data_IF_445552452452
#
_entry.id   IF_445552452452
#
_cell.length_a   1.000
_cell.length_b   1.000
_cell.length_c   1.000
_cell.angle_alpha   90.00
_cell.angle_beta   90.00
_cell.angle_gamma   90.00
#
_symmetry.space_group_name_H-M   'P 1'
#
loop_
_entity.id
_entity.type
_entity.pdbx_description
1 polymer ?
#
# COMPACT_ATOMS: atom_id res chain seq x y z
N UNK A 1 -16.40 19.44 -19.70
CA UNK A 1 -15.06 19.62 -19.05
C UNK A 1 -14.25 18.19 -18.27
N UNK A 2 -13.15 17.54 -18.95
CA UNK A 2 -12.84 16.80 -18.52
C UNK A 2 -11.19 17.47 -17.61
N UNK A 3 -11.42 16.72 -16.23
CA UNK A 3 -9.73 17.09 -15.56
C UNK A 3 -8.72 17.07 -15.95
N UNK A 4 -8.27 17.92 -16.09
CA UNK A 4 -6.54 18.02 -15.93
C UNK A 4 -5.47 16.98 -15.56
N UNK A 5 -4.49 16.35 -16.33
CA UNK A 5 -3.55 15.29 -15.90
C UNK A 5 -3.37 15.97 -14.77
N UNK A 6 -3.27 17.00 -14.15
CA UNK A 6 -2.51 17.59 -12.72
C UNK A 6 -3.72 17.29 -11.95
N UNK A 7 -5.00 17.56 -12.31
CA UNK A 7 -6.03 17.27 -11.30
C UNK A 7 -6.44 16.17 -11.16
N UNK A 8 -5.98 15.36 -12.08
CA UNK A 8 -6.37 13.59 -11.92
C UNK A 8 -5.68 13.29 -10.96
N UNK A 9 -3.98 13.27 -10.81
CA UNK A 9 -3.11 13.45 -10.04
C UNK A 9 -3.65 13.85 -8.48
N UNK A 10 -3.38 14.70 -8.57
CA UNK A 10 -4.22 15.64 -7.00
C UNK A 10 -5.10 14.80 -6.55
N UNK A 11 -5.95 14.35 -7.13
CA UNK A 11 -7.19 13.72 -6.73
C UNK A 11 -6.57 12.15 -6.59
N UNK A 12 -6.12 11.26 -7.25
CA UNK A 12 -5.24 10.21 -6.83
C UNK A 12 -5.01 10.16 -5.42
N UNK A 13 -3.65 11.30 -5.71
CA UNK A 13 -3.02 11.37 -4.11
C UNK A 13 -3.89 11.33 -2.96
N UNK A 14 -4.40 12.44 -3.00
CA UNK A 14 -6.11 12.36 -2.14
C UNK A 14 -6.70 11.15 -1.40
N UNK A 15 -7.05 10.58 -2.36
CA UNK A 15 -7.95 9.37 -2.14
C UNK A 15 -6.61 8.39 -1.45
N UNK A 16 -5.54 8.16 -1.83
CA UNK A 16 -4.57 7.50 -1.71
C UNK A 16 -4.07 7.21 0.12
N UNK A 17 -3.98 8.80 -0.21
CA UNK A 17 -4.01 9.48 1.33
C UNK A 17 -5.26 9.02 2.29
N UNK A 18 -6.15 9.07 1.81
CA UNK A 18 -7.39 8.60 2.81
C UNK A 18 -7.85 7.65 3.25
N UNK A 19 -7.37 6.22 2.10
CA UNK A 19 -7.13 4.74 2.43
C UNK A 19 -6.16 4.74 3.37
N UNK A 20 -5.49 5.37 3.37
CA UNK A 20 -4.43 4.95 4.11
C UNK A 20 -4.18 5.39 5.28
N UNK A 21 -5.23 6.96 5.62
CA UNK A 21 -5.70 7.21 6.92
C UNK A 21 -6.45 6.15 7.65
N UNK A 22 -7.73 5.40 6.43
CA UNK A 22 -8.93 5.12 7.41
C UNK A 22 -8.58 3.85 7.82
N UNK A 23 -7.38 3.26 7.27
CA UNK A 23 -6.56 1.71 7.34
C UNK A 23 -6.19 1.57 8.80
N UNK A 24 -5.46 2.71 9.13
CA UNK A 24 -4.29 3.02 10.43
C UNK A 24 -5.61 3.62 11.23
N UNK A 25 -6.44 4.35 11.44
CA UNK A 25 -7.75 4.48 12.18
C UNK A 25 -8.68 3.04 11.70
N UNK A 26 -9.11 2.44 11.63
CA UNK A 26 -9.52 0.78 11.69
C UNK A 26 -8.70 -0.38 12.50
N UNK A 27 -7.25 0.19 12.34
CA UNK A 27 -6.23 -1.04 12.83
C UNK A 27 -5.66 -2.12 11.36
N UNK A 28 -6.43 -1.49 10.25
CA UNK A 28 -6.14 -2.67 9.18
C UNK A 28 -4.77 -2.31 8.94
N UNK A 29 -4.55 -3.51 8.69
CA UNK A 29 -3.20 -3.13 7.09
C UNK A 29 -3.90 -2.88 5.42
N UNK A 30 -2.72 -2.48 5.09
CA UNK A 30 -2.95 -1.96 3.48
C UNK A 30 -1.90 -3.26 2.51
N UNK A 31 -2.42 -2.98 1.21
CA UNK A 31 -2.05 -4.03 0.34
C UNK A 31 -1.71 -3.67 -0.96
N UNK A 32 -0.59 -3.35 -0.83
CA UNK A 32 -0.22 -2.41 -2.52
C UNK A 32 1.08 -3.09 -3.04
N UNK A 33 1.47 -2.48 -4.78
CA UNK A 33 2.37 -3.60 -5.08
C UNK A 33 3.72 -2.20 -5.38
N UNK A 34 4.74 -1.79 -5.10
CA UNK A 34 5.55 -1.31 -5.36
C UNK A 34 7.02 -1.54 -5.43
N UNK A 35 7.65 -0.78 -6.87
CA UNK A 35 8.82 -1.64 -7.29
C UNK A 35 8.69 -3.25 -7.88
N UNK A 36 7.80 -3.52 -8.33
CA UNK A 36 7.21 -5.10 -8.37
C UNK A 36 7.22 -6.26 -7.09
N UNK A 37 7.12 -5.14 -6.10
CA UNK A 37 7.02 -6.15 -4.99
C UNK A 37 5.66 -5.94 -4.20
N UNK A 38 5.50 -7.24 -3.32
CA UNK A 38 4.31 -6.78 -2.95
C UNK A 38 4.63 -6.56 -1.29
N UNK A 39 3.64 -5.47 -0.86
CA UNK A 39 4.56 -4.30 0.26
C UNK A 39 2.71 -4.82 1.52
N UNK A 40 2.74 -5.14 2.48
CA UNK A 40 1.86 -4.95 3.37
C UNK A 40 2.29 -3.72 4.34
N UNK A 41 1.25 -2.71 4.61
CA UNK A 41 1.82 -1.66 5.56
C UNK A 41 0.67 -1.81 6.77
N UNK A 42 1.15 -2.43 8.10
CA UNK A 42 0.18 -2.25 9.03
C UNK A 42 -0.19 -0.96 9.46
N UNK A 43 -1.16 -1.30 10.68
CA UNK A 43 -1.55 -0.19 11.17
C UNK A 43 -0.77 1.01 11.69
N UNK A 44 0.73 0.87 12.19
CA UNK A 44 1.46 1.08 12.80
C UNK A 44 2.76 2.21 11.79
N UNK A 45 2.28 1.63 10.22
CA UNK A 45 2.74 2.41 9.65
C UNK A 45 4.30 0.82 9.08
N UNK A 46 4.29 0.10 9.62
CA UNK A 46 5.49 -0.98 9.76
C UNK A 46 5.31 -1.68 8.12
N UNK A 47 6.25 -1.56 7.57
CA UNK A 47 6.11 -2.19 6.09
C UNK A 47 6.86 -3.62 5.62
N UNK A 48 6.07 -4.08 5.01
CA UNK A 48 6.96 -5.95 5.03
C UNK A 48 6.71 -5.95 3.39
N UNK A 49 7.47 -6.85 2.89
CA UNK A 49 7.46 -7.10 1.69
C UNK A 49 6.89 -9.05 1.75
N UNK A 50 5.72 -9.26 0.48
CA UNK A 50 5.37 -10.53 0.60
C UNK A 50 5.99 -11.37 -0.20
N UNK A 51 6.47 -12.12 0.41
CA UNK A 51 7.24 -13.41 -0.67
C UNK A 51 6.26 -14.84 -0.47
N UNK A 52 6.39 -15.61 -1.64
CA UNK A 52 5.77 -17.20 -1.84
C UNK A 52 6.61 -17.90 -1.66
N UNK A 53 7.09 -18.95 -1.06
CA UNK A 53 7.64 -19.99 -1.30
C UNK A 53 7.41 -20.82 -1.90
N UNK A 54 8.57 -21.81 -2.39
CA UNK A 54 7.94 -22.87 -3.51
C UNK A 54 6.93 -23.71 -2.83
N UNK A 55 6.50 -23.72 -2.12
CA UNK A 55 5.09 -24.26 -1.51
C UNK A 55 3.77 -23.74 -1.36
N UNK A 56 3.96 -22.48 -2.03
CA UNK A 56 3.16 -21.48 -2.14
C UNK A 56 2.83 -20.70 -0.46
N UNK A 57 3.53 -21.16 0.24
CA UNK A 57 3.52 -20.60 1.74
C UNK A 57 3.75 -18.75 1.69
N UNK A 58 3.09 -17.97 2.37
CA UNK A 58 3.44 -16.57 2.82
C UNK A 58 4.48 -16.43 3.63
N UNK A 59 5.67 -15.63 3.04
CA UNK A 59 6.44 -15.12 4.20
C UNK A 59 6.79 -13.85 4.02
N UNK A 60 6.82 -13.06 5.18
CA UNK A 60 6.84 -11.65 5.27
C UNK A 60 8.04 -11.02 6.21
N UNK A 61 9.05 -10.02 5.14
CA UNK A 61 10.12 -9.77 5.47
C UNK A 61 9.99 -7.92 5.82
N UNK A 62 10.84 -7.49 6.64
CA UNK A 62 10.96 -6.06 6.87
C UNK A 62 11.11 -5.20 5.35
N UNK A 63 9.89 -4.47 5.00
CA UNK A 63 10.66 -3.73 3.97
C UNK A 63 11.41 -2.22 4.48
N UNK A 64 12.45 -2.65 3.74
CA UNK A 64 12.89 -0.67 3.58
C UNK A 64 12.64 -0.25 2.62
N UNK A 65 12.37 1.37 1.95
CA UNK A 65 12.21 1.56 1.05
C UNK A 65 13.81 2.57 0.50
#
# INVERSE_FOLDING_TARGET
MFETREQLQEILKKANQHARKQAKESGASIYYIKNNKRVREDAEGNKFEIIFDATGNRQEFEYHE
#
